data_IF_411457003992
#
_entry.id   IF_411457003992
#
_cell.length_a   1.000
_cell.length_b   1.000
_cell.length_c   1.000
_cell.angle_alpha   90.00
_cell.angle_beta   90.00
_cell.angle_gamma   90.00
#
_symmetry.space_group_name_H-M   'P 1'
#
loop_
_entity.id
_entity.type
_entity.pdbx_description
1 polymer ?
#
# COMPACT_ATOMS: atom_id res chain seq x y z
N UNK A 1 -6.99 13.72 -23.11
CA UNK A 1 -6.49 12.91 -21.89
C UNK A 1 -7.32 11.52 -22.30
N UNK A 2 -6.29 10.35 -22.17
CA UNK A 2 -6.90 9.38 -22.37
C UNK A 2 -6.75 8.43 -20.69
N UNK A 3 -8.09 8.30 -20.69
CA UNK A 3 -8.71 7.42 -18.99
C UNK A 3 -8.24 6.50 -19.16
N UNK A 4 -7.70 5.93 -17.78
CA UNK A 4 -7.57 4.57 -18.04
C UNK A 4 -8.78 4.04 -17.91
N UNK A 5 -8.52 2.71 -19.06
CA UNK A 5 -9.55 1.81 -18.64
C UNK A 5 -9.01 0.11 -18.39
N UNK A 6 -9.46 -0.47 -17.33
CA UNK A 6 -9.02 -1.88 -17.02
C UNK A 6 -9.84 -2.41 -17.85
N UNK A 7 -8.39 -3.33 -17.84
CA UNK A 7 -8.59 -4.63 -19.26
C UNK A 7 -8.53 -5.55 -18.05
N UNK A 8 -8.72 -6.05 -17.34
CA UNK A 8 -8.91 -7.50 -16.67
C UNK A 8 -10.20 -6.97 -15.93
N UNK A 9 -11.43 -7.01 -16.20
CA UNK A 9 -12.63 -6.67 -14.79
C UNK A 9 -13.01 -8.12 -14.71
N UNK A 10 -13.03 -7.72 -13.37
CA UNK A 10 -13.83 -8.34 -12.20
C UNK A 10 -15.24 -8.15 -12.00
N UNK A 11 -16.08 -9.29 -11.80
CA UNK A 11 -17.37 -8.96 -11.12
C UNK A 11 -17.09 -8.34 -9.63
N UNK A 12 -16.53 -9.28 -8.47
CA UNK A 12 -16.11 -8.40 -7.57
C UNK A 12 -14.64 -8.71 -7.22
N UNK A 13 -14.28 -7.54 -7.43
CA UNK A 13 -12.61 -7.59 -6.57
C UNK A 13 -12.34 -8.01 -5.18
N UNK A 14 -11.15 -8.86 -5.42
CA UNK A 14 -10.62 -9.14 -4.49
C UNK A 14 -9.08 -8.03 -3.63
N UNK A 15 -9.57 -7.93 -2.04
CA UNK A 15 -8.89 -6.82 -1.77
C UNK A 15 -7.85 -7.44 -0.70
N UNK A 16 -6.33 -7.12 -0.90
CA UNK A 16 -5.79 -8.10 0.26
C UNK A 16 -4.94 -7.30 1.03
N UNK A 17 -5.56 -6.89 2.37
CA UNK A 17 -4.75 -6.32 3.29
C UNK A 17 -3.55 -6.58 4.38
N UNK A 18 -2.58 -6.45 4.37
CA UNK A 18 -1.57 -7.11 5.00
C UNK A 18 -1.54 -6.19 6.08
N UNK A 19 -1.14 -7.07 7.51
CA UNK A 19 -1.35 -6.48 8.88
C UNK A 19 -0.09 -6.59 9.64
N UNK A 20 0.60 -5.83 9.73
CA UNK A 20 1.70 -5.93 11.24
C UNK A 20 1.30 -5.97 12.71
N UNK A 21 2.31 -6.06 13.22
CA UNK A 21 2.24 -5.73 14.68
C UNK A 21 1.93 -3.55 14.65
N UNK A 22 1.13 -3.37 15.21
CA UNK A 22 1.08 -1.80 14.99
C UNK A 22 -0.06 -1.15 13.78
N UNK A 23 0.05 -1.91 13.24
CA UNK A 23 -1.70 -1.58 12.24
C UNK A 23 -2.36 -1.63 12.78
N UNK A 24 -3.35 -0.86 12.86
CA UNK A 24 -4.52 -0.56 13.32
C UNK A 24 -5.98 -0.34 12.86
N UNK A 25 -5.84 0.23 11.41
CA UNK A 25 -6.32 1.29 10.75
C UNK A 25 -7.46 0.03 9.57
N UNK A 26 -6.60 -1.42 9.76
CA UNK A 26 -7.09 -2.55 8.45
C UNK A 26 -8.67 -2.54 8.49
N UNK A 27 -9.22 -2.71 9.57
CA UNK A 27 -10.61 -2.81 10.20
C UNK A 27 -11.30 -1.63 9.10
N UNK A 28 -11.37 -0.53 9.18
CA UNK A 28 -11.53 0.65 8.82
C UNK A 28 -11.28 0.47 6.99
N UNK A 29 -10.46 0.21 6.66
CA UNK A 29 -9.71 -0.18 5.50
C UNK A 29 -10.74 -0.93 4.93
N UNK A 30 -10.99 -2.31 5.41
CA UNK A 30 -11.83 -3.32 5.23
C UNK A 30 -12.94 -3.37 4.89
N UNK A 31 -13.65 -2.27 5.84
CA UNK A 31 -15.28 -2.30 5.76
C UNK A 31 -15.64 -0.79 4.83
N UNK A 32 -14.43 -0.36 4.56
CA UNK A 32 -14.65 0.63 3.00
C UNK A 32 -14.40 0.00 1.56
N UNK A 33 -13.97 -1.15 1.38
CA UNK A 33 -13.78 -1.84 0.65
C UNK A 33 -14.96 -2.91 0.54
N UNK A 34 -15.81 -3.32 1.49
CA UNK A 34 -16.66 -4.36 1.92
C UNK A 34 -17.80 -3.57 1.15
N UNK A 35 -17.93 -2.04 1.91
CA UNK A 35 -18.88 -0.98 1.47
C UNK A 35 -18.92 -0.95 0.13
N UNK A 36 -17.84 -0.87 -0.61
CA UNK A 36 -17.62 -0.91 -2.00
C UNK A 36 -17.85 -1.76 -2.60
N UNK A 37 -18.49 -2.82 -2.46
CA UNK A 37 -18.73 -4.28 -3.09
C UNK A 37 -17.77 -5.03 -3.10
N UNK A 38 -16.63 -5.06 -2.68
CA UNK A 38 -15.37 -5.54 -2.81
C UNK A 38 -15.28 -6.82 -1.73
N UNK A 39 -14.81 -8.06 -2.29
CA UNK A 39 -14.20 -8.85 -1.29
C UNK A 39 -12.51 -8.57 -0.26
N UNK A 40 -12.69 -8.94 0.79
CA UNK A 40 -11.57 -8.69 1.82
C UNK A 40 -11.04 -9.55 2.32
N UNK A 41 -9.56 -9.50 2.05
CA UNK A 41 -8.69 -10.73 2.71
C UNK A 41 -7.49 -10.19 3.68
N UNK A 42 -7.61 -10.39 5.11
CA UNK A 42 -6.25 -9.76 5.73
C UNK A 42 -5.77 -10.66 6.34
N UNK A 43 -4.41 -10.91 6.37
CA UNK A 43 -3.81 -11.48 7.00
C UNK A 43 -2.47 -10.99 8.11
N UNK A 44 -2.45 -11.32 8.61
CA UNK A 44 -1.52 -10.76 9.80
C UNK A 44 0.04 -11.54 9.44
N UNK A 45 1.60 -10.97 9.41
CA UNK A 45 2.26 -10.94 9.45
C UNK A 45 2.93 -11.62 10.63
N UNK A 46 3.13 -12.77 11.07
CA UNK A 46 4.12 -13.73 11.96
C UNK A 46 5.21 -13.52 11.91
N UNK A 47 5.52 -13.69 12.75
CA UNK A 47 7.24 -13.11 13.12
C UNK A 47 7.76 -13.57 14.44
N UNK A 48 7.31 -14.64 15.15
CA UNK A 48 7.70 -15.11 16.40
C UNK A 48 8.71 -16.68 16.10
N UNK A 49 8.84 -16.79 14.95
CA UNK A 49 9.74 -17.69 14.76
C UNK A 49 9.98 -17.96 13.09
N UNK A 50 11.08 -19.09 12.81
CA UNK A 50 11.40 -19.01 11.64
C UNK A 50 10.44 -19.42 10.16
N UNK A 51 9.56 -20.50 10.67
CA UNK A 51 8.60 -21.03 10.22
C UNK A 51 7.24 -20.28 10.28
N UNK A 52 6.73 -19.53 11.28
CA UNK A 52 6.05 -18.28 11.25
C UNK A 52 6.52 -17.39 9.87
N UNK A 53 7.39 -16.78 9.88
CA UNK A 53 8.06 -15.57 8.47
C UNK A 53 7.64 -16.39 7.54
N UNK A 54 8.20 -17.58 7.16
CA UNK A 54 8.20 -18.42 6.13
C UNK A 54 6.92 -18.79 5.43
N UNK A 55 5.61 -19.42 6.33
CA UNK A 55 4.60 -19.20 6.13
C UNK A 55 3.67 -18.42 6.15
N UNK A 56 4.00 -16.74 6.45
CA UNK A 56 3.59 -15.63 6.28
C UNK A 56 3.96 -14.87 4.98
N UNK A 57 5.28 -15.32 4.61
CA UNK A 57 5.33 -14.76 3.17
C UNK A 57 4.71 -16.20 2.23
N UNK A 58 4.85 -17.45 2.86
CA UNK A 58 4.09 -17.92 1.39
C UNK A 58 2.50 -17.64 1.52
N UNK A 59 1.90 -17.01 2.48
CA UNK A 59 0.46 -16.76 2.59
C UNK A 59 0.38 -15.41 1.59
N UNK A 60 1.12 -14.32 2.23
CA UNK A 60 0.74 -12.99 1.29
C UNK A 60 1.10 -13.66 -0.15
N UNK A 61 1.91 -14.29 -0.35
CA UNK A 61 2.52 -14.42 -1.93
C UNK A 61 1.24 -15.06 -2.53
N UNK A 62 0.54 -15.89 -1.63
CA UNK A 62 -0.97 -16.45 -2.49
C UNK A 62 -1.97 -15.58 -2.47
N UNK A 63 -2.16 -14.97 -1.14
CA UNK A 63 -3.09 -13.58 -1.17
C UNK A 63 -3.05 -12.84 -2.38
N UNK A 64 -1.92 -12.54 -2.29
CA UNK A 64 -1.38 -11.32 -3.62
C UNK A 64 -1.89 -11.58 -5.04
N UNK A 65 -1.63 -13.29 -5.42
CA UNK A 65 -1.73 -13.99 -6.31
C UNK A 65 -3.13 -14.15 -6.88
N UNK A 66 -4.30 -13.60 -5.74
CA UNK A 66 -5.41 -13.76 -6.13
C UNK A 66 -6.09 -12.39 -5.92
N UNK A 67 -5.44 -11.53 -5.56
CA UNK A 67 -5.98 -10.44 -5.69
C UNK A 67 -6.11 -9.50 -6.44
N UNK A 68 -7.06 -8.17 -7.02
CA UNK A 68 -6.83 -7.24 -7.88
C UNK A 68 -6.43 -5.93 -7.43
N UNK A 69 -6.42 -5.78 -6.12
CA UNK A 69 -5.92 -4.43 -4.99
C UNK A 69 -4.89 -5.14 -4.07
N UNK A 70 -4.34 -4.67 -3.58
CA UNK A 70 -3.33 -4.49 -2.33
C UNK A 70 -3.12 -3.32 -1.69
N UNK A 71 -4.15 -3.03 -0.18
CA UNK A 71 -3.97 -1.88 0.42
C UNK A 71 -3.38 -1.91 1.57
N UNK A 72 -2.29 -1.08 1.65
CA UNK A 72 -1.12 -0.54 2.74
C UNK A 72 -2.21 0.16 3.54
N UNK A 73 -2.92 -0.43 4.94
CA UNK A 73 -3.11 0.68 5.92
C UNK A 73 -2.55 1.27 6.57
N UNK A 74 -3.01 2.29 7.10
CA UNK A 74 -2.47 3.23 8.56
C UNK A 74 -2.23 2.49 9.71
N UNK A 75 -1.74 3.20 10.62
CA UNK A 75 -1.54 2.87 11.74
C UNK A 75 0.36 3.07 12.38
N UNK A 76 0.72 3.11 13.20
CA UNK A 76 1.86 2.61 13.71
C UNK A 76 2.50 1.04 13.52
N UNK A 77 2.75 0.94 12.71
CA UNK A 77 3.94 -0.48 12.43
C UNK A 77 5.29 -0.30 13.43
N UNK A 78 5.60 -1.36 13.97
CA UNK A 78 6.76 -1.58 14.87
C UNK A 78 8.01 -1.39 13.93
N UNK A 79 8.82 -0.70 14.85
CA UNK A 79 10.14 -0.16 13.88
C UNK A 79 10.33 1.54 13.09
N UNK A 80 8.95 2.51 13.74
CA UNK A 80 8.60 3.38 12.77
C UNK A 80 9.73 4.18 13.01
N UNK A 81 10.29 4.39 14.11
CA UNK A 81 10.76 5.43 15.15
C UNK A 81 12.28 4.82 15.08
N UNK A 82 13.36 5.78 15.24
CA UNK A 82 13.30 6.91 15.22
C UNK A 82 13.48 7.25 13.88
N UNK A 83 14.30 6.70 12.60
CA UNK A 83 14.47 7.33 11.15
C UNK A 83 13.54 6.98 10.44
N UNK A 84 12.09 7.10 10.56
CA UNK A 84 11.38 6.92 9.47
C UNK A 84 10.11 6.05 9.48
N UNK A 85 9.49 5.78 9.04
CA UNK A 85 8.14 5.38 8.84
C UNK A 85 7.99 3.70 7.97
N UNK A 86 7.39 3.21 8.49
CA UNK A 86 6.86 1.58 7.40
C UNK A 86 8.24 1.01 7.11
N UNK A 87 8.81 0.72 8.25
CA UNK A 87 10.18 -0.24 8.02
C UNK A 87 9.71 -1.73 7.78
N UNK A 88 8.81 -1.50 8.40
CA UNK A 88 8.44 -3.38 8.44
C UNK A 88 7.28 -3.44 7.14
N UNK A 89 6.47 -2.89 6.72
CA UNK A 89 5.98 -2.82 5.58
C UNK A 89 7.54 -3.29 4.36
N UNK A 90 8.70 -2.20 4.58
CA UNK A 90 9.34 -2.16 3.30
C UNK A 90 10.52 -3.51 3.74
N UNK A 91 10.66 -3.93 4.58
CA UNK A 91 11.36 -4.88 4.71
C UNK A 91 10.87 -6.11 4.44
N UNK A 92 9.14 -6.82 4.31
CA UNK A 92 8.70 -7.94 4.01
C UNK A 92 8.40 -7.90 2.49
N UNK A 93 8.22 -6.52 2.38
CA UNK A 93 7.35 -6.81 1.06
C UNK A 93 8.51 -6.33 0.01
N UNK A 94 10.06 -6.15 0.41
CA UNK A 94 11.28 -6.64 -0.39
C UNK A 94 11.64 -7.93 -0.40
N UNK A 95 11.73 -8.61 0.16
CA UNK A 95 11.22 -10.44 0.24
C UNK A 95 10.57 -10.45 -1.08
N UNK A 96 11.73 -11.47 -2.00
CA UNK A 96 11.65 -11.43 -3.38
C UNK A 96 10.56 -12.72 -3.58
N UNK A 97 10.04 -13.51 -3.04
CA UNK A 97 8.72 -13.94 -3.66
C UNK A 97 7.06 -13.26 -3.77
N UNK A 98 7.35 -12.11 -2.38
CA UNK A 98 6.16 -11.01 -2.38
C UNK A 98 6.50 -9.92 -3.16
N UNK A 99 7.47 -9.44 -3.55
CA UNK A 99 8.01 -8.28 -4.76
C UNK A 99 7.72 -8.93 -6.05
N UNK A 100 7.82 -10.31 -6.21
CA UNK A 100 7.65 -10.59 -7.78
C UNK A 100 6.10 -10.40 -7.57
N UNK A 101 5.24 -10.96 -6.95
CA UNK A 101 3.42 -11.12 -6.71
C UNK A 101 3.08 -9.88 -7.11
N UNK A 102 3.52 -8.84 -6.54
CA UNK A 102 3.38 -7.38 -6.25
C UNK A 102 3.28 -7.22 -7.67
N UNK A 103 4.39 -6.76 -8.07
CA UNK A 103 4.70 -6.46 -9.43
C UNK A 103 4.09 -7.02 -10.97
N UNK A 104 3.99 -8.53 -10.92
CA UNK A 104 2.89 -9.13 -11.48
C UNK A 104 1.73 -8.64 -10.88
N UNK A 105 0.93 -8.56 -10.12
CA UNK A 105 -0.47 -7.73 -10.07
C UNK A 105 -0.52 -6.45 -10.39
N UNK A 106 0.72 -5.56 -10.37
CA UNK A 106 0.85 -4.20 -11.12
C UNK A 106 1.01 -4.41 -12.58
N UNK A 107 1.60 -4.59 -12.98
CA UNK A 107 2.36 -4.85 -14.41
C UNK A 107 1.69 -5.89 -15.47
N UNK A 108 0.94 -6.68 -15.15
CA UNK A 108 0.63 -8.10 -15.90
C UNK A 108 -0.61 -8.10 -15.62
N UNK A 109 -1.54 -8.07 -14.36
CA UNK A 109 -2.65 -8.21 -14.08
C UNK A 109 -3.50 -7.34 -13.81
N UNK A 110 -3.08 -5.75 -14.68
CA UNK A 110 -3.89 -4.78 -14.40
C UNK A 110 -4.21 -4.06 -13.05
N UNK A 111 -4.06 -4.47 -11.62
CA UNK A 111 -4.01 -4.48 -10.39
C UNK A 111 -3.73 -3.32 -9.78
N UNK A 112 -4.27 -2.98 -8.67
CA UNK A 112 -4.21 -1.56 -8.00
C UNK A 112 -3.45 -1.75 -6.85
N UNK A 113 -2.57 -0.70 -6.77
CA UNK A 113 -2.34 -0.46 -4.77
C UNK A 113 -2.53 0.97 -4.42
N UNK A 114 -2.85 0.54 -2.85
CA UNK A 114 -3.73 2.10 -2.17
C UNK A 114 -2.87 1.70 -0.92
N UNK A 115 -1.95 3.17 -0.98
CA UNK A 115 -1.39 3.22 0.39
C UNK A 115 -2.57 4.77 1.45
N UNK A 116 -2.56 4.46 2.19
CA UNK A 116 -2.69 5.17 3.59
C UNK A 116 -2.09 5.50 4.40
N UNK A 117 -1.86 7.04 4.73
CA UNK A 117 -0.80 7.29 6.31
C UNK A 117 0.41 6.51 6.01
N UNK A 118 0.78 5.93 7.28
CA UNK A 118 1.75 4.64 7.37
C UNK A 118 1.94 3.55 5.49
N UNK A 119 0.53 3.69 5.17
CA UNK A 119 1.09 2.91 4.46
C UNK A 119 1.12 3.64 2.55
N UNK A 120 1.07 4.97 2.84
CA UNK A 120 1.35 5.52 1.78
C UNK A 120 2.87 6.00 1.54
N UNK A 121 3.59 5.91 3.19
CA UNK A 121 5.00 5.97 3.42
C UNK A 121 5.74 4.71 3.07
N UNK A 122 4.93 3.92 3.46
CA UNK A 122 5.70 2.14 3.05
C UNK A 122 5.56 2.31 1.30
N UNK A 123 4.86 2.92 0.28
CA UNK A 123 4.24 3.13 -1.02
C UNK A 123 5.80 3.84 -1.52
N UNK A 124 6.24 4.70 -0.92
CA UNK A 124 7.20 5.62 -1.16
C UNK A 124 8.29 5.32 -0.51
N UNK A 125 8.55 4.73 0.19
CA UNK A 125 9.95 3.49 0.76
C UNK A 125 9.90 2.50 -0.35
N UNK A 126 8.97 1.82 -0.66
CA UNK A 126 9.19 0.71 -1.09
C UNK A 126 9.78 1.15 -2.90
N UNK A 127 9.20 2.05 -3.29
CA UNK A 127 9.39 3.11 -4.51
C UNK A 127 8.28 2.70 -6.08
N UNK A 128 7.19 2.01 -4.98
CA UNK A 128 5.71 2.17 -6.10
C UNK A 128 5.49 3.63 -6.54
N UNK A 129 5.30 4.58 -5.18
CA UNK A 129 5.31 5.86 -5.91
C UNK A 129 6.20 6.43 -6.62
N UNK A 130 7.57 6.66 -6.53
CA UNK A 130 8.53 7.48 -6.83
C UNK A 130 8.73 6.91 -8.14
N UNK A 131 8.77 5.75 -8.34
CA UNK A 131 9.17 4.71 -9.14
C UNK A 131 8.09 3.65 -10.48
N UNK A 132 7.15 3.56 -9.74
CA UNK A 132 6.24 2.58 -10.21
C UNK A 132 7.05 0.91 -9.93
N UNK A 133 7.67 0.59 -9.37
CA UNK A 133 8.17 -0.46 -8.81
C UNK A 133 9.14 -0.67 -7.41
N UNK A 134 8.94 -2.19 -7.01
CA UNK A 134 9.79 -1.85 -5.65
C UNK A 134 11.77 -2.13 -5.98
N UNK A 135 12.37 -1.02 -5.38
CA UNK A 135 13.32 -1.02 -5.78
C UNK A 135 14.16 -0.38 -4.09
N UNK A 136 15.18 -1.07 -4.16
CA UNK A 136 16.00 -0.62 -2.56
C UNK A 136 16.11 1.08 -2.95
N UNK A 137 16.07 1.80 -1.94
CA UNK A 137 16.23 3.39 -1.96
C UNK A 137 17.88 3.56 -1.85
N UNK A 138 18.02 4.88 -2.96
CA UNK A 138 19.51 5.31 -2.74
C UNK A 138 19.44 6.92 -2.12
N UNK A 139 20.36 7.14 -2.21
CA UNK A 139 20.16 8.48 -1.09
C UNK A 139 19.53 9.29 -1.53
N UNK A 140 19.54 9.32 -2.57
CA UNK A 140 18.52 10.78 -3.38
C UNK A 140 16.86 10.40 -3.90
N UNK A 141 16.63 9.01 -3.16
CA UNK A 141 15.19 8.53 -3.02
C UNK A 141 14.40 9.12 -1.94
N UNK A 142 13.43 9.89 -2.84
CA UNK A 142 12.11 10.15 -2.14
C UNK A 142 11.99 9.58 -0.89
N UNK A 143 11.86 10.10 0.48
CA UNK A 143 11.23 9.82 1.64
C UNK A 143 10.65 10.83 2.29
N UNK A 144 9.55 10.08 3.27
CA UNK A 144 8.78 10.84 4.30
C UNK A 144 9.48 10.85 5.71
N UNK A 145 9.82 11.69 6.74
CA UNK A 145 10.42 11.87 7.70
C UNK A 145 10.12 12.57 8.56
N UNK A 146 10.75 13.07 9.53
CA UNK A 146 10.18 13.61 10.89
C UNK A 146 10.31 15.48 10.50
N UNK A 147 9.04 16.40 10.44
CA UNK A 147 9.03 18.09 10.26
C UNK A 147 10.52 18.21 10.50
N UNK A 148 10.98 19.42 10.07
CA UNK A 148 11.83 20.24 10.26
C UNK A 148 11.64 20.65 11.56
N UNK A 149 10.53 21.50 11.90
CA UNK A 149 10.26 21.67 13.23
C UNK A 149 10.21 20.96 14.44
N UNK A 150 10.70 20.01 14.28
CA UNK A 150 11.05 18.30 15.14
C UNK A 150 9.34 18.14 16.03
N UNK A 151 8.00 18.61 15.16
CA UNK A 151 6.85 17.79 15.87
C UNK A 151 5.49 17.71 14.85
N UNK A 152 4.78 16.95 15.05
CA UNK A 152 3.66 16.41 14.34
C UNK A 152 2.54 17.84 13.91
N UNK A 153 2.86 18.20 13.12
CA UNK A 153 1.56 19.07 12.70
C UNK A 153 0.09 18.17 12.19
N UNK A 154 -1.04 18.74 13.13
CA UNK A 154 -2.20 17.92 12.76
C UNK A 154 -3.48 19.36 12.22
N UNK A 155 -4.15 19.54 11.16
CA UNK A 155 -4.56 20.61 10.43
C UNK A 155 -5.54 20.20 9.80
N UNK A 156 -6.57 20.90 9.67
CA UNK A 156 -7.16 20.83 8.28
C UNK A 156 -6.64 21.48 7.02
N UNK A 157 -6.54 20.65 5.92
CA UNK A 157 -5.67 21.77 4.91
C UNK A 157 -6.90 21.54 3.66
N UNK A 158 -6.55 22.06 2.45
CA UNK A 158 -7.25 22.18 1.37
C UNK A 158 -6.69 21.41 0.68
N UNK A 159 -7.34 20.18 -0.45
CA UNK A 159 -6.58 19.68 -1.41
C UNK A 159 -7.23 19.91 -2.42
N UNK A 160 -6.52 19.79 -3.39
CA UNK A 160 -6.84 20.17 -4.93
C UNK A 160 -6.58 18.64 -5.54
N UNK A 161 -7.38 18.48 -6.44
CA UNK A 161 -7.20 17.03 -7.51
C UNK A 161 -6.71 17.98 -8.48
N UNK A 162 -5.16 17.63 -8.74
CA UNK A 162 -4.55 18.19 -9.86
C UNK A 162 -4.42 17.23 -11.40
N UNK A 163 -4.35 16.11 -11.42
CA UNK A 163 -4.48 15.19 -11.89
C UNK A 163 -5.13 13.84 -11.87
N UNK A 164 -6.45 13.51 -12.69
CA UNK A 164 -6.94 11.85 -12.72
C UNK A 164 -6.18 10.69 -13.93
N UNK A 165 -4.92 11.21 -13.61
CA UNK A 165 -4.05 9.98 -14.28
C UNK A 165 -4.40 8.61 -13.56
N UNK A 166 -4.41 9.00 -12.67
CA UNK A 166 -4.66 7.55 -11.37
C UNK A 166 -5.64 7.07 -11.59
N UNK A 167 -6.09 5.55 -11.61
CA UNK A 167 -7.31 5.17 -11.69
C UNK A 167 -8.10 5.35 -10.77
N UNK A 168 -7.72 5.01 -9.29
CA UNK A 168 -8.24 5.82 -8.06
C UNK A 168 -9.35 7.50 -8.65
N UNK A 169 -8.42 8.10 -9.21
CA UNK A 169 -9.33 9.81 -9.24
C UNK A 169 -9.71 9.56 -10.48
N UNK A 170 -10.08 8.47 -11.27
CA UNK A 170 -10.38 8.47 -12.71
C UNK A 170 -12.01 9.12 -12.56
N UNK A 171 -12.86 9.27 -11.89
CA UNK A 171 -13.76 10.07 -11.45
C UNK A 171 -13.91 11.55 -10.83
N UNK A 172 -12.46 11.88 -10.22
CA UNK A 172 -12.43 13.02 -9.85
C UNK A 172 -12.31 14.54 -10.90
N UNK A 173 -13.14 15.43 -10.63
CA UNK A 173 -13.02 16.45 -11.25
C UNK A 173 -11.73 17.40 -10.70
N UNK A 174 -11.09 17.91 -12.13
CA UNK A 174 -9.88 18.58 -11.60
C UNK A 174 -10.38 19.46 -11.70
N UNK A 175 -9.32 20.23 -10.27
CA UNK A 175 -9.34 21.69 -9.52
C UNK A 175 -10.01 21.68 -8.87
N UNK A 176 -10.89 20.27 -8.56
CA UNK A 176 -11.98 20.86 -7.21
C UNK A 176 -11.32 20.80 -6.37
N UNK A 177 -11.81 21.56 -4.98
CA UNK A 177 -11.00 21.62 -4.03
C UNK A 177 -11.95 21.10 -2.55
#
# INVERSE_FOLDING_TARGET
MQVYVCKNKVAVPKVFIPVFPGTNCEYDSAKAFRRAGAEVETLVFKNQSESDILESVDAFEKAISQAQIIMFPGGFSAGDEPEGSAKFFATVFRNEKIKESVMKLLNERDGLALGICNGFQALVKLGLVPYGEIVNQTEDSPTLTMNEIGRHVSTMVYTKVVTNKSPWLRKAVLDQI
#
